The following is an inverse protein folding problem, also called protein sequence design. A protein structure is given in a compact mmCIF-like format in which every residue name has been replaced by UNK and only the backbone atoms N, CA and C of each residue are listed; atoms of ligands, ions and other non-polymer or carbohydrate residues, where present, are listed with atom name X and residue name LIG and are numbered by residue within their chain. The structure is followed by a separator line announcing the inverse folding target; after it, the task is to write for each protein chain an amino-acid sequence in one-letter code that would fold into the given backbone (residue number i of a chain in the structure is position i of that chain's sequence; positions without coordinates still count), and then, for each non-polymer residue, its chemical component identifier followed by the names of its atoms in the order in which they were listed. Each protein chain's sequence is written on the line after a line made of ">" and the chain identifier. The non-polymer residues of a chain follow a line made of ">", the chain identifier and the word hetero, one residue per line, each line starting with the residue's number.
data_IF_313575142268
#
_entry.id   IF_313575142268
#
_cell.length_a   1.000
_cell.length_b   1.000
_cell.length_c   1.000
_cell.angle_alpha   90.00
_cell.angle_beta   90.00
_cell.angle_gamma   90.00
#
_symmetry.space_group_name_H-M   'P 1'
#
loop_
_entity.id
_entity.type
_entity.pdbx_description
1 polymer ?
#
# COMPACT_ATOMS: atom_id res chain seq x y z
N UNK A 1 4.28 18.62 -20.40
CA UNK A 1 5.76 18.14 -21.56
C UNK A 1 6.53 17.31 -21.23
N UNK A 2 7.74 16.56 -22.28
CA UNK A 2 8.66 15.92 -21.61
C UNK A 2 10.09 16.46 -22.00
N UNK A 3 10.60 17.13 -21.28
CA UNK A 3 11.81 18.16 -21.42
C UNK A 3 12.80 17.81 -21.39
N UNK A 4 14.07 17.42 -22.12
CA UNK A 4 15.25 17.02 -21.62
C UNK A 4 16.03 17.88 -20.87
N UNK A 5 16.71 17.39 -20.17
CA UNK A 5 17.57 18.64 -19.64
C UNK A 5 18.78 17.67 -19.23
N UNK A 6 19.70 18.63 -19.23
CA UNK A 6 21.62 17.91 -18.49
C UNK A 6 21.46 17.85 -17.08
N UNK A 7 20.60 16.78 -16.69
CA UNK A 7 20.28 15.96 -15.60
C UNK A 7 20.36 14.73 -15.33
N UNK A 8 20.57 13.90 -14.50
CA UNK A 8 20.08 12.24 -14.25
C UNK A 8 18.98 11.72 -14.53
N UNK A 9 18.58 10.92 -15.31
CA UNK A 9 17.18 10.54 -16.04
C UNK A 9 16.11 10.29 -14.49
N UNK A 10 15.14 10.75 -14.98
CA UNK A 10 13.93 10.48 -13.82
C UNK A 10 14.16 8.97 -13.81
N UNK A 11 13.45 8.86 -12.33
CA UNK A 11 13.51 7.31 -12.00
C UNK A 11 12.36 7.13 -11.45
N UNK A 12 11.48 6.02 -10.99
CA UNK A 12 10.24 5.60 -10.16
C UNK A 12 10.98 5.71 -8.57
N UNK A 13 10.30 7.07 -7.85
CA UNK A 13 10.31 6.51 -6.26
C UNK A 13 9.17 5.71 -5.63
N UNK A 14 8.01 6.64 -5.73
CA UNK A 14 7.13 5.80 -4.68
C UNK A 14 6.16 6.77 -5.41
N UNK A 15 4.64 6.26 -5.95
CA UNK A 15 3.86 6.60 -6.64
C UNK A 15 3.88 7.96 -7.92
N UNK A 16 4.81 7.11 -8.68
CA UNK A 16 4.97 8.16 -10.09
C UNK A 16 4.39 9.15 -10.34
N UNK A 17 4.60 10.26 -10.10
CA UNK A 17 3.82 11.18 -10.84
C UNK A 17 2.38 11.69 -9.97
N UNK A 18 1.89 10.92 -9.66
CA UNK A 18 1.08 11.02 -8.38
C UNK A 18 1.06 12.24 -6.95
N UNK A 19 2.31 12.39 -6.58
CA UNK A 19 2.26 13.35 -5.34
C UNK A 19 2.46 14.82 -6.39
N UNK A 20 2.76 14.98 -7.41
CA UNK A 20 3.24 16.28 -7.68
C UNK A 20 1.60 16.92 -7.98
N UNK A 21 0.80 15.69 -9.10
CA UNK A 21 -0.77 16.29 -9.32
C UNK A 21 -1.26 16.18 -8.23
N UNK A 22 -1.60 15.20 -6.81
CA UNK A 22 -2.00 15.92 -5.68
C UNK A 22 -1.84 16.95 -5.27
N UNK A 23 -0.47 17.55 -5.63
CA UNK A 23 -0.50 19.27 -4.89
C UNK A 23 -0.76 19.88 -5.34
N UNK A 24 -0.63 19.75 -6.88
CA UNK A 24 -1.31 21.21 -7.56
C UNK A 24 -3.32 20.87 -7.09
N UNK A 25 -3.83 19.40 -7.07
CA UNK A 25 -5.24 19.43 -7.39
C UNK A 25 -5.93 19.91 -5.64
N UNK A 26 -5.33 19.09 -4.44
CA UNK A 26 -5.38 19.26 -3.25
C UNK A 26 -5.82 20.70 -2.66
N UNK A 27 -4.84 21.22 -3.43
CA UNK A 27 -4.76 22.65 -2.90
C UNK A 27 -5.33 23.37 -3.55
N UNK A 28 -6.05 23.33 -4.94
CA UNK A 28 -6.70 23.72 -5.37
C UNK A 28 -8.25 23.59 -4.97
N UNK A 29 -8.40 22.22 -4.11
CA UNK A 29 -9.70 21.94 -3.41
C UNK A 29 -9.80 22.75 -2.71
N UNK A 30 -8.63 22.43 -1.89
CA UNK A 30 -8.48 23.84 -0.36
C UNK A 30 -8.81 25.51 -0.99
N UNK A 31 -8.37 26.00 -1.80
CA UNK A 31 -8.37 26.94 -2.00
C UNK A 31 -10.56 27.05 -2.25
N UNK A 32 -10.33 26.11 -3.28
CA UNK A 32 -12.43 26.88 -3.93
C UNK A 32 -13.10 26.16 -2.61
N UNK A 33 -12.67 25.41 -1.63
CA UNK A 33 -13.45 25.68 -0.17
C UNK A 33 -13.21 26.61 0.47
N UNK A 34 -12.43 27.16 0.71
CA UNK A 34 -12.13 28.64 1.52
C UNK A 34 -12.99 29.87 0.85
N UNK A 35 -12.69 29.66 -0.34
CA UNK A 35 -13.73 30.64 -0.98
C UNK A 35 -14.76 30.68 -1.05
N UNK A 36 -15.24 29.52 -1.13
CA UNK A 36 -16.87 29.15 -1.23
C UNK A 36 -17.56 28.90 0.23
N UNK A 37 -16.62 28.96 1.51
CA UNK A 37 -16.81 28.82 3.07
C UNK A 37 -17.55 27.71 2.81
N UNK A 38 -16.97 26.86 2.59
CA UNK A 38 -17.29 25.27 2.67
C UNK A 38 -16.29 24.20 3.05
N UNK A 39 -17.01 23.39 4.53
CA UNK A 39 -15.95 22.43 5.06
C UNK A 39 -15.22 21.66 4.25
N UNK A 40 -13.75 21.62 4.16
CA UNK A 40 -12.86 20.81 3.31
C UNK A 40 -13.30 19.27 3.12
N UNK A 41 -13.45 18.26 4.32
CA UNK A 41 -13.82 17.24 4.89
C UNK A 41 -14.82 16.72 4.37
N UNK A 42 -16.34 17.73 4.30
CA UNK A 42 -17.41 17.37 4.00
C UNK A 42 -17.59 17.69 2.60
N UNK A 43 -16.40 18.50 1.70
CA UNK A 43 -17.07 18.58 0.57
C UNK A 43 -16.76 17.26 -0.30
N UNK A 44 -15.45 16.74 0.65
CA UNK A 44 -14.85 15.65 -0.32
C UNK A 44 -15.80 14.03 0.19
N UNK A 45 -16.39 14.17 1.30
CA UNK A 45 -17.48 13.28 1.67
C UNK A 45 -18.61 13.33 0.46
N UNK A 46 -19.22 15.13 -0.11
CA UNK A 46 -19.56 14.71 -0.86
C UNK A 46 -19.43 14.46 -2.67
N UNK A 47 -17.96 14.19 -2.67
CA UNK A 47 -17.97 14.39 -3.61
C UNK A 47 -16.86 12.71 -4.22
N UNK A 48 -16.87 12.34 -3.17
CA UNK A 48 -16.34 11.12 -3.07
C UNK A 48 -16.19 10.26 -4.13
N UNK A 49 -15.37 9.22 -4.48
CA UNK A 49 -15.48 8.64 -5.56
C UNK A 49 -15.99 7.48 -4.72
N UNK A 50 -17.16 6.48 -5.76
CA UNK A 50 -18.05 5.31 -4.85
C UNK A 50 -17.66 4.16 -6.22
N UNK A 51 -18.32 2.92 -5.46
CA UNK A 51 -18.11 2.10 -6.52
C UNK A 51 -19.25 2.36 -7.86
N UNK A 52 -19.34 2.03 -8.85
CA UNK A 52 -19.65 2.60 -10.20
C UNK A 52 -19.89 3.95 -10.64
N UNK A 53 -19.27 4.91 -9.80
CA UNK A 53 -18.31 6.11 -10.46
C UNK A 53 -17.66 5.96 -11.53
N UNK A 54 -17.65 6.49 -12.64
CA UNK A 54 -16.85 6.78 -13.62
C UNK A 54 -15.86 7.80 -13.77
N UNK A 55 -14.28 7.03 -13.53
CA UNK A 55 -13.62 7.66 -13.55
C UNK A 55 -13.08 8.12 -15.18
N UNK A 56 -12.00 8.88 -15.17
CA UNK A 56 -11.43 10.20 -15.91
C UNK A 56 -11.53 9.47 -17.50
N UNK A 57 -11.44 8.04 -17.22
CA UNK A 57 -11.02 7.24 -18.16
C UNK A 57 -12.32 6.49 -18.98
N UNK A 58 -13.67 6.74 -18.17
CA UNK A 58 -14.53 6.17 -18.73
C UNK A 58 -15.04 4.87 -18.26
N UNK A 59 -14.10 4.37 -17.38
CA UNK A 59 -14.24 3.00 -16.34
C UNK A 59 -14.83 3.36 -15.43
N UNK A 60 -15.61 2.05 -14.72
CA UNK A 60 -16.38 2.58 -13.34
C UNK A 60 -15.20 1.99 -12.31
N UNK A 61 -15.32 2.86 -11.05
CA UNK A 61 -14.74 2.64 -10.47
C UNK A 61 -15.61 1.12 -9.44
N UNK A 62 -14.34 -0.11 -9.35
CA UNK A 62 -14.68 -1.14 -8.93
C UNK A 62 -15.37 -1.04 -7.12
N UNK A 63 -15.75 -1.36 -6.59
CA UNK A 63 -15.77 -1.39 -4.98
C UNK A 63 -14.24 -0.54 -4.43
N UNK A 64 -14.56 0.43 -3.86
CA UNK A 64 -13.38 0.94 -3.37
C UNK A 64 -13.59 1.92 -2.37
N UNK A 65 -12.83 2.38 -1.54
CA UNK A 65 -12.85 2.78 0.33
C UNK A 65 -13.04 4.46 -0.01
N UNK A 66 -12.62 5.60 -0.74
CA UNK A 66 -12.68 6.81 -0.58
C UNK A 66 -13.92 7.47 0.02
N UNK A 67 -15.02 7.13 -0.17
CA UNK A 67 -15.91 7.48 0.74
C UNK A 67 -15.59 7.30 2.19
N UNK A 68 -15.16 6.23 2.16
CA UNK A 68 -14.85 5.36 3.91
C UNK A 68 -13.19 6.21 4.33
N UNK A 69 -12.46 6.36 3.81
CA UNK A 69 -11.26 6.99 4.01
C UNK A 69 -11.45 8.47 4.36
N UNK A 70 -12.48 9.28 4.05
CA UNK A 70 -12.90 10.52 4.35
C UNK A 70 -14.23 10.45 5.83
N UNK A 71 -15.17 9.43 5.85
CA UNK A 71 -15.63 9.26 6.57
C UNK A 71 -14.82 9.17 8.06
N UNK A 72 -14.23 8.32 7.91
CA UNK A 72 -12.81 8.08 9.16
C UNK A 72 -12.19 8.77 9.69
N UNK A 73 -11.88 10.02 8.36
CA UNK A 73 -11.51 11.54 8.62
C UNK A 73 -11.93 12.29 9.37
N UNK A 74 -13.42 12.44 9.22
CA UNK A 74 -14.39 12.92 9.31
C UNK A 74 -14.44 12.38 11.38
N UNK A 75 -14.52 11.44 11.25
CA UNK A 75 -14.77 10.94 12.70
C UNK A 75 -13.72 10.85 13.49
N UNK A 76 -12.49 11.18 13.06
CA UNK A 76 -11.37 11.34 13.94
C UNK A 76 -11.08 12.19 14.87
N UNK A 77 -10.43 11.43 15.80
CA UNK A 77 -10.27 12.25 17.11
C UNK A 77 -9.63 14.00 16.28
N UNK A 78 -8.85 13.71 15.32
CA UNK A 78 -7.29 14.48 15.21
C UNK A 78 -8.61 15.36 14.91
N UNK A 79 -9.57 15.13 13.98
CA UNK A 79 -10.12 16.24 12.69
C UNK A 79 -10.82 17.20 14.02
N UNK A 80 -11.78 16.27 14.81
CA UNK A 80 -12.73 16.85 16.01
C UNK A 80 -12.07 17.93 17.56
N UNK A 81 -10.99 17.84 17.52
CA UNK A 81 -9.93 18.61 18.21
C UNK A 81 -9.50 19.88 17.71
N UNK A 82 -9.66 20.73 18.75
CA UNK A 82 -9.24 22.31 18.37
C UNK A 82 -7.89 22.35 18.11
N UNK A 83 -7.31 23.51 17.23
CA UNK A 83 -5.89 23.95 16.97
C UNK A 83 -5.85 24.84 17.80
N UNK A 84 -5.18 24.74 18.67
CA UNK A 84 -4.84 25.97 19.54
C UNK A 84 -3.40 27.09 19.62
N UNK A 85 -3.17 27.71 19.37
CA UNK A 85 -2.08 28.54 19.73
C UNK A 85 -1.77 29.23 18.15
N UNK A 86 -0.80 30.08 18.19
CA UNK A 86 -0.38 31.31 17.28
C UNK A 86 0.16 30.40 16.27
N UNK A 87 -0.09 31.02 14.95
CA UNK A 87 0.68 30.56 13.87
C UNK A 87 0.56 29.01 13.25
N UNK A 88 -0.82 28.52 13.86
CA UNK A 88 -1.10 27.01 13.98
C UNK A 88 -1.83 26.91 12.82
N UNK A 89 -1.88 25.99 12.12
CA UNK A 89 -2.72 25.41 10.60
C UNK A 89 -3.12 23.85 10.95
N UNK A 90 -4.52 23.74 10.35
CA UNK A 90 -4.50 22.12 9.47
C UNK A 90 -4.78 22.16 8.35
N UNK A 91 -4.48 21.38 8.07
CA UNK A 91 -4.52 20.77 6.40
C UNK A 91 -4.94 19.52 6.26
N UNK A 92 -5.93 19.22 5.36
CA UNK A 92 -6.14 18.28 4.86
C UNK A 92 -6.15 17.63 3.00
N UNK A 93 -5.20 16.57 2.89
CA UNK A 93 -5.43 16.34 1.40
C UNK A 93 -5.88 14.71 1.11
N UNK A 94 -6.51 14.67 -0.10
CA UNK A 94 -6.88 12.84 -0.15
C UNK A 94 -5.64 12.63 -1.60
N UNK A 95 -5.47 11.15 -1.14
CA UNK A 95 -4.17 10.60 -2.35
C UNK A 95 -5.00 9.83 -2.91
N UNK A 96 -4.55 9.03 -4.34
CA UNK A 96 -5.18 7.48 -5.06
C UNK A 96 -4.05 7.18 -5.96
N UNK A 97 -3.91 6.33 -5.52
CA UNK A 97 -3.13 5.18 -6.58
C UNK A 97 -3.85 4.28 -6.68
N UNK A 98 -3.32 4.08 -8.25
CA UNK A 98 -4.33 2.38 -9.37
C UNK A 98 -3.67 1.19 -9.17
N UNK A 99 -2.82 0.84 -8.49
CA UNK A 99 -2.53 -0.27 -8.43
C UNK A 99 -1.94 -0.81 -9.32
N UNK A 100 -1.12 -2.24 -9.67
CA UNK A 100 -0.92 -2.70 -10.42
C UNK A 100 -1.05 -4.26 -10.82
N UNK A 101 -1.17 -5.13 -11.35
CA UNK A 101 -1.32 -6.57 -11.12
C UNK A 101 0.24 -6.94 -12.33
N UNK A 102 -0.22 -6.76 -13.73
CA UNK A 102 1.22 -7.69 -14.34
C UNK A 102 1.35 -9.14 -13.97
N UNK A 103 2.70 -9.84 -14.47
CA UNK A 103 2.70 -10.97 -14.39
C UNK A 103 3.39 -11.38 -13.24
N UNK A 104 2.80 -12.73 -12.68
CA UNK A 104 3.54 -13.07 -11.72
C UNK A 104 3.39 -14.50 -11.49
N UNK A 105 4.39 -15.52 -11.09
CA UNK A 105 4.45 -16.63 -11.00
C UNK A 105 5.23 -17.25 -9.50
N UNK A 106 4.69 -18.45 -9.33
CA UNK A 106 5.02 -19.27 -7.96
C UNK A 106 4.69 -20.07 -8.04
N UNK A 107 6.00 -21.17 -7.01
CA UNK A 107 5.83 -22.26 -7.08
C UNK A 107 5.69 -22.78 -5.44
N UNK A 108 4.87 -23.92 -5.12
CA UNK A 108 4.98 -24.24 -3.57
C UNK A 108 4.87 -25.79 -3.69
N UNK A 109 6.00 -26.40 -2.70
CA UNK A 109 6.29 -27.74 -2.32
C UNK A 109 6.04 -28.11 -1.58
N UNK A 110 5.22 -29.53 -1.05
CA UNK A 110 4.73 -29.92 0.22
C UNK A 110 6.00 -30.94 0.88
N UNK A 111 6.43 -30.61 1.97
CA UNK A 111 7.25 -31.62 2.58
C UNK A 111 6.43 -32.92 2.85
N UNK A 112 6.60 -33.80 3.61
CA UNK A 112 6.43 -35.51 4.19
C UNK A 112 6.34 -34.78 5.55
N UNK A 113 6.74 -33.90 5.82
CA UNK A 113 6.46 -33.55 7.51
C UNK A 113 5.24 -32.61 7.59
N UNK A 114 4.70 -32.43 6.76
CA UNK A 114 3.61 -31.16 6.30
C UNK A 114 4.00 -30.05 6.21
N UNK A 115 5.85 -29.66 6.41
CA UNK A 115 5.70 -27.95 6.01
C UNK A 115 5.83 -27.63 4.59
N UNK A 116 5.81 -26.78 3.86
CA UNK A 116 5.75 -26.04 2.62
C UNK A 116 6.80 -25.14 2.01
N UNK A 117 7.36 -25.38 0.96
CA UNK A 117 8.37 -24.43 0.83
C UNK A 117 7.47 -23.73 -0.26
N UNK A 118 7.64 -21.96 -0.25
CA UNK A 118 6.83 -21.51 -0.97
C UNK A 118 7.93 -20.74 -1.86
N UNK A 119 8.12 -20.61 -3.24
CA UNK A 119 9.12 -19.70 -3.93
C UNK A 119 8.52 -18.58 -4.79
N UNK A 120 9.19 -17.55 -4.92
CA UNK A 120 8.24 -16.10 -5.58
C UNK A 120 9.85 -15.55 -6.20
N UNK A 121 9.66 -14.88 -7.00
CA UNK A 121 10.59 -14.28 -7.58
C UNK A 121 10.30 -12.73 -7.73
N UNK A 122 9.52 -12.26 -6.93
CA UNK A 122 9.29 -10.69 -6.77
C UNK A 122 10.48 -10.61 -5.10
N UNK A 123 11.13 -9.45 -5.89
CA UNK A 123 12.12 -8.94 -4.61
C UNK A 123 11.55 -8.25 -3.69
N UNK A 124 11.64 -8.70 -2.20
CA UNK A 124 11.00 -8.28 -1.20
C UNK A 124 11.93 -7.24 -0.76
N UNK A 125 11.34 -6.16 -0.81
CA UNK A 125 11.27 -4.74 -0.06
C UNK A 125 10.61 -4.24 0.72
N UNK A 126 9.63 -5.20 1.52
CA UNK A 126 8.44 -4.49 2.26
C UNK A 126 7.87 -5.34 2.62
N UNK A 127 8.37 -6.56 3.07
CA UNK A 127 7.53 -7.44 4.06
C UNK A 127 6.57 -9.03 2.96
N UNK A 128 7.17 -8.98 1.85
CA UNK A 128 6.59 -9.85 0.79
C UNK A 128 6.69 -11.14 1.40
N UNK A 129 7.61 -11.79 1.18
CA UNK A 129 8.13 -12.82 1.86
C UNK A 129 6.71 -13.45 3.17
N UNK A 130 6.49 -12.65 4.18
CA UNK A 130 5.74 -12.84 5.22
C UNK A 130 4.27 -12.73 4.50
N UNK A 131 4.09 -11.77 4.21
CA UNK A 131 2.55 -11.73 3.49
C UNK A 131 2.05 -12.81 2.44
N UNK A 132 3.31 -13.34 1.64
CA UNK A 132 2.03 -14.98 0.49
C UNK A 132 2.42 -15.90 1.26
N UNK A 133 3.66 -15.85 2.53
CA UNK A 133 3.62 -17.26 3.17
C UNK A 133 2.15 -16.97 4.03
N UNK A 134 1.71 -15.91 4.64
CA UNK A 134 0.27 -16.01 5.16
C UNK A 134 -0.97 -16.14 4.36
N UNK A 135 -1.17 -15.81 3.18
CA UNK A 135 -1.54 -15.93 1.90
C UNK A 135 -1.65 -17.44 1.44
N UNK A 136 -0.42 -18.07 1.38
CA UNK A 136 -0.44 -19.59 1.45
C UNK A 136 -0.90 -20.22 2.54
N UNK A 137 -0.82 -20.17 3.94
CA UNK A 137 -1.00 -20.74 4.98
C UNK A 137 -2.49 -20.56 5.37
N UNK A 138 -3.18 -19.44 4.29
CA UNK A 138 -4.53 -19.24 4.82
C UNK A 138 -5.15 -20.24 3.59
N UNK A 139 -4.90 -20.21 2.39
CA UNK A 139 -5.09 -21.18 1.66
C UNK A 139 -5.35 -22.47 1.46
N UNK A 140 -3.84 -22.83 2.14
CA UNK A 140 -3.61 -24.42 2.78
C UNK A 140 -4.60 -24.69 4.06
N UNK A 141 -5.22 -23.48 4.67
CA UNK A 141 -5.38 -24.06 6.27
C UNK A 141 -4.85 -24.90 7.35
N UNK A 142 -3.39 -23.74 6.89
CA UNK A 142 -2.39 -24.66 8.07
C UNK A 142 -1.81 -23.62 8.07
N UNK A 143 -0.96 -24.19 9.92
CA UNK A 143 -0.19 -23.04 10.61
C UNK A 143 1.08 -22.06 9.74
N UNK A 144 0.92 -20.94 10.07
CA UNK A 144 2.05 -20.02 9.17
C UNK A 144 3.61 -20.40 9.14
N UNK A 145 3.82 -20.67 10.51
CA UNK A 145 5.09 -21.25 11.01
C UNK A 145 5.46 -22.48 9.88
N UNK A 146 4.53 -23.48 9.42
CA UNK A 146 4.68 -24.22 8.29
C UNK A 146 4.90 -24.16 7.43
N UNK A 147 4.87 -22.80 6.77
CA UNK A 147 5.24 -22.08 5.62
C UNK A 147 6.61 -21.67 5.34
N UNK A 148 7.75 -21.82 4.36
CA UNK A 148 8.59 -21.54 4.61
C UNK A 148 8.82 -20.66 3.04
N UNK A 149 8.60 -19.62 2.74
CA UNK A 149 8.92 -18.80 2.06
C UNK A 149 10.24 -18.27 1.43
N UNK A 150 10.90 -18.14 0.28
CA UNK A 150 12.11 -17.79 -0.16
C UNK A 150 12.02 -17.10 -1.20
N UNK A 151 12.58 -16.10 -1.82
CA UNK A 151 12.90 -15.16 -3.04
C UNK A 151 14.15 -15.87 -3.89
N UNK A 152 13.85 -17.10 -4.94
CA UNK A 152 14.39 -17.16 -5.71
C UNK A 152 15.28 -16.52 -6.78
N UNK A 153 16.20 -16.92 -7.37
CA UNK A 153 16.81 -15.97 -8.12
C UNK A 153 16.29 -16.58 -9.85
N UNK A 154 16.42 -15.85 -11.10
CA UNK A 154 15.89 -15.89 -12.23
C UNK A 154 16.10 -17.22 -12.49
N UNK A 155 17.05 -17.77 -12.53
CA UNK A 155 17.39 -19.43 -12.94
C UNK A 155 16.46 -20.47 -12.51
N UNK A 156 15.82 -19.84 -10.94
CA UNK A 156 14.80 -21.07 -10.62
C UNK A 156 13.74 -20.60 -10.61
N UNK A 157 12.69 -19.99 -10.90
CA UNK A 157 11.74 -19.40 -10.80
C UNK A 157 10.69 -19.19 -12.36
N UNK A 158 9.65 -19.05 -12.51
CA UNK A 158 8.94 -18.28 -14.03
C UNK A 158 9.18 -16.93 -13.58
N UNK A 159 9.50 -16.16 -14.70
CA UNK A 159 8.57 -14.99 -15.01
C UNK A 159 8.23 -14.10 -13.99
N UNK A 160 8.51 -12.93 -13.23
CA UNK A 160 7.97 -12.18 -12.23
C UNK A 160 8.11 -10.70 -12.67
N UNK A 161 6.89 -10.03 -13.00
CA UNK A 161 7.41 -8.28 -13.22
C UNK A 161 7.88 -7.44 -12.22
N UNK A 162 8.30 -6.09 -12.29
CA UNK A 162 8.94 -5.74 -11.25
C UNK A 162 8.79 -5.61 -10.09
N UNK A 163 8.60 -5.65 -9.02
CA UNK A 163 8.49 -4.77 -7.64
C UNK A 163 8.53 -3.66 -7.54
N UNK A 164 7.02 -3.30 -7.74
CA UNK A 164 6.67 -1.55 -8.27
C UNK A 164 5.27 -1.75 -8.47
N UNK A 165 4.89 -0.19 -8.66
CA UNK A 165 3.01 -0.26 -8.62
C UNK A 165 2.23 -0.92 -7.79
N UNK A 166 2.87 -1.22 -6.63
CA UNK A 166 2.28 -1.67 -5.26
C UNK A 166 1.32 -3.14 -5.67
N UNK A 167 2.04 -3.96 -6.74
CA UNK A 167 1.62 -4.89 -6.87
C UNK A 167 1.64 -6.37 -6.24
N UNK A 168 2.50 -6.51 -5.81
CA UNK A 168 3.22 -7.72 -5.10
C UNK A 168 2.43 -8.26 -4.68
N UNK A 169 1.89 -7.97 -3.26
CA UNK A 169 0.95 -8.57 -2.00
C UNK A 169 -0.50 -8.99 -2.86
N UNK A 170 -1.12 -8.34 -3.81
CA UNK A 170 -2.12 -8.86 -5.15
C UNK A 170 -2.05 -9.89 -5.90
N UNK A 171 -1.01 -9.45 -6.84
CA UNK A 171 -0.43 -10.06 -8.22
C UNK A 171 0.34 -11.59 -7.71
N UNK A 172 1.22 -11.70 -6.88
CA UNK A 172 1.78 -12.27 -6.62
C UNK A 172 0.73 -13.59 -5.49
N UNK A 173 0.06 -12.50 -4.87
CA UNK A 173 -0.86 -13.04 -3.92
C UNK A 173 -1.63 -14.11 -4.15
N UNK A 174 -2.76 -13.55 -5.70
CA UNK A 174 -3.35 -14.68 -6.18
C UNK A 174 -2.49 -15.72 -6.94
N UNK A 175 -1.47 -15.45 -7.61
CA UNK A 175 -0.43 -16.79 -7.89
C UNK A 175 -0.55 -17.95 -6.58
N UNK A 176 0.32 -17.22 -5.39
CA UNK A 176 0.01 -18.12 -4.31
C UNK A 176 -1.22 -18.64 -3.78
N UNK A 177 -1.93 -18.21 -4.00
CA UNK A 177 -3.77 -18.85 -4.26
C UNK A 177 -3.64 -19.72 -4.60
N UNK A 178 -3.88 -19.78 -5.91
CA UNK A 178 -4.13 -20.94 -7.40
C UNK A 178 -3.07 -22.22 -7.24
N UNK A 179 -1.61 -21.68 -7.04
CA UNK A 179 -0.92 -23.00 -6.43
C UNK A 179 -1.27 -23.40 -5.25
N UNK A 180 -1.92 -22.62 -3.98
CA UNK A 180 -2.12 -23.49 -2.92
C UNK A 180 -3.60 -24.30 -3.33
N UNK A 181 -4.55 -23.70 -3.88
CA UNK A 181 -6.06 -24.51 -4.38
C UNK A 181 -4.91 -25.77 -5.65
N UNK A 182 -3.95 -25.79 -6.28
CA UNK A 182 -3.42 -26.72 -6.92
C UNK A 182 -2.93 -28.26 -5.98
N UNK A 183 -2.35 -27.59 -4.96
CA UNK A 183 -1.98 -28.61 -3.83
C UNK A 183 -3.45 -29.28 -3.45
N UNK A 184 -4.45 -28.44 -2.80
CA UNK A 184 -5.65 -28.77 -2.14
C UNK A 184 -5.98 -29.93 -3.16
N UNK A 185 -6.61 -29.74 -4.57
CA UNK A 185 -6.62 -31.01 -5.13
C UNK A 185 -5.70 -31.97 -5.49
N UNK A 186 -4.62 -32.09 -5.75
CA UNK A 186 -3.76 -33.29 -5.60
C UNK A 186 -3.99 -34.03 -4.27
N UNK A 187 -4.28 -33.15 -3.03
CA UNK A 187 -3.91 -33.87 -1.64
C UNK A 187 -5.47 -35.00 -1.87
N UNK A 188 -7.03 -33.96 -2.45
CA UNK A 188 -8.11 -34.41 -2.52
C UNK A 188 -8.47 -35.50 -3.61
N UNK A 189 -7.67 -35.41 -4.72
CA UNK A 189 -7.20 -36.35 -5.55
C UNK A 189 -6.76 -37.82 -5.24
N UNK A 190 -6.07 -37.72 -4.47
CA UNK A 190 -5.17 -39.06 -3.69
C UNK A 190 -6.11 -39.67 -2.21
N UNK A 191 -6.41 -38.65 -1.76
CA UNK A 191 -7.26 -38.98 -0.35
C UNK A 191 -8.61 -39.38 -1.18
N UNK A 192 -8.91 -39.23 -2.52
CA UNK A 192 -10.18 -40.24 -2.76
C UNK A 192 -9.64 -41.48 -3.10
N UNK A 193 -8.87 -41.73 -3.31
CA UNK A 193 -7.60 -42.99 -4.06
C UNK A 193 -7.72 -43.69 -2.97
N UNK A 194 -7.33 -43.21 -1.80
CA UNK A 194 -6.80 -43.98 -0.49
C UNK A 194 -8.57 -44.55 -0.29
N UNK A 195 -9.34 -43.69 -0.37
CA UNK A 195 -10.48 -44.52 0.29
C UNK A 195 -12.04 -44.92 -0.56
N UNK A 196 -11.14 -45.15 -1.82
CA UNK A 196 -12.01 -45.65 -3.10
C UNK A 196 -13.25 -45.26 -3.03
N UNK A 197 -13.15 -43.30 -3.27
CA UNK A 197 -14.60 -42.43 -3.69
C UNK A 197 -14.48 -42.06 -4.48
N UNK A 198 -15.09 -40.98 -5.05
CA UNK A 198 -14.99 -40.25 -5.84
C UNK A 198 -14.35 -38.75 -5.05
N UNK A 199 -13.49 -37.97 -6.08
CA UNK A 199 -13.44 -36.92 -5.81
C UNK A 199 -14.28 -36.01 -5.25
N UNK A 200 -15.09 -35.54 -6.03
CA UNK A 200 -16.45 -35.07 -5.57
C UNK A 200 -17.06 -35.35 -4.09
N UNK A 201 -16.57 -36.46 -3.47
CA UNK A 201 -17.03 -37.18 -1.90
C UNK A 201 -15.86 -37.07 -1.14
N UNK A 202 -14.91 -36.01 -1.73
CA UNK A 202 -13.42 -35.18 -0.24
C UNK A 202 -14.06 -33.97 -0.66
N UNK A 203 -14.29 -33.66 0.65
CA UNK A 203 -14.31 -31.63 1.62
C UNK A 203 -12.71 -31.59 2.19
N UNK A 204 -12.17 -30.49 2.00
CA UNK A 204 -10.95 -29.84 2.77
C UNK A 204 -11.78 -28.95 3.17
N UNK A 205 -11.64 -29.04 4.66
CA UNK A 205 -12.08 -28.25 5.61
C UNK A 205 -10.75 -28.26 6.49
N UNK A 206 -10.76 -27.03 7.49
CA UNK A 206 -9.49 -26.85 8.23
C UNK A 206 -7.67 -27.53 8.12
N UNK A 207 -8.02 -27.51 7.29
CA UNK A 207 -6.65 -27.93 6.74
C UNK A 207 -6.34 -29.87 6.91
N UNK A 208 -7.79 -30.03 6.78
CA UNK A 208 -8.17 -31.93 6.71
C UNK A 208 -8.80 -32.15 5.45
N UNK A 209 -8.51 -33.09 5.35
CA UNK A 209 -9.83 -34.01 4.42
C UNK A 209 -10.89 -34.75 4.73
N UNK A 210 -11.83 -35.07 4.52
CA UNK A 210 -13.20 -35.31 4.89
C UNK A 210 -13.82 -36.40 3.90
N UNK A 211 -14.45 -37.67 3.90
CA UNK A 211 -14.92 -38.11 3.09
C UNK A 211 -16.51 -38.10 3.45
N UNK A 212 -17.29 -37.49 2.91
CA UNK A 212 -18.48 -37.27 2.52
C UNK A 212 -19.40 -38.23 3.06
N UNK A 213 -18.90 -39.96 1.98
CA UNK A 213 -20.08 -41.12 2.77
C UNK A 213 -19.36 -41.50 3.84
N UNK A 214 -18.40 -41.21 4.36
CA UNK A 214 -18.19 -42.05 6.03
C UNK A 214 -17.04 -41.12 6.60
N UNK A 215 -17.59 -40.35 7.54
CA UNK A 215 -17.42 -39.45 8.61
C UNK A 215 -15.93 -40.22 9.56
N UNK A 216 -15.83 -41.43 9.39
CA UNK A 216 -14.73 -42.16 9.86
C UNK A 216 -13.45 -41.93 9.17
N UNK A 217 -13.20 -41.20 8.37
CA UNK A 217 -12.48 -41.63 6.96
C UNK A 217 -12.00 -39.65 6.81
N UNK A 218 -11.10 -39.59 8.00
CA UNK A 218 -10.48 -37.96 7.38
C UNK A 218 -9.19 -38.20 8.05
N UNK A 219 -8.35 -37.66 6.79
CA UNK A 219 -6.69 -36.92 7.40
C UNK A 219 -6.09 -35.60 7.11
N UNK A 220 -5.52 -35.79 8.22
CA UNK A 220 -5.22 -33.89 8.15
C UNK A 220 -4.00 -33.78 6.91
N UNK A 221 -3.75 -32.68 6.62
CA UNK A 221 -2.83 -32.18 5.70
C UNK A 221 -1.35 -32.70 5.78
N UNK A 222 -0.57 -32.99 7.17
CA UNK A 222 -0.14 -33.45 7.83
C UNK A 222 0.33 -35.15 7.44
N UNK A 223 -0.83 -35.70 7.83
CA UNK A 223 -1.07 -37.37 7.33
C UNK A 223 -1.42 -37.33 5.80
N UNK A 224 -1.20 -36.95 5.48
CA UNK A 224 -1.63 -36.69 3.49
C UNK A 224 -0.23 -36.86 3.22
N UNK A 225 0.41 -35.49 3.31
CA UNK A 225 1.94 -35.03 2.82
C UNK A 225 2.81 -36.42 3.76
N UNK A 226 2.48 -36.67 4.50
CA UNK A 226 3.55 -37.96 4.70
C UNK A 226 3.41 -39.41 3.73
N UNK A 227 2.02 -39.54 3.14
CA UNK A 227 1.81 -40.64 2.57
C UNK A 227 2.09 -39.95 0.70
N UNK A 228 2.86 -39.08 0.57
CA UNK A 228 2.78 -38.72 -0.92
C UNK A 228 3.70 -39.91 -1.20
N UNK A 229 4.66 -40.07 -1.28
CA UNK A 229 5.43 -41.31 -2.02
C UNK A 229 4.44 -42.61 -1.95
N UNK A 230 3.45 -42.81 -1.65
CA UNK A 230 2.48 -44.26 -1.76
C UNK A 230 1.62 -43.43 -2.17
N UNK A 231 1.36 -42.41 -2.88
CA UNK A 231 0.09 -41.58 -3.17
C UNK A 231 0.18 -40.82 -4.80
N UNK A 232 1.71 -41.33 -5.22
CA UNK A 232 1.69 -40.62 -6.35
C UNK A 232 2.70 -40.02 -6.85
N UNK A 233 3.72 -39.83 -5.49
CA UNK A 233 4.91 -38.96 -5.50
C UNK A 233 4.86 -37.70 -5.14
N UNK A 234 5.73 -36.82 -4.94
CA UNK A 234 5.54 -35.50 -4.53
C UNK A 234 4.28 -34.49 -4.42
N UNK A 235 3.70 -33.95 -3.67
CA UNK A 235 3.11 -32.70 -4.26
C UNK A 235 3.33 -31.54 -4.20
N UNK A 236 3.06 -31.05 -5.57
CA UNK A 236 3.35 -29.30 -5.61
C UNK A 236 2.59 -28.74 -6.44
N UNK A 237 2.31 -27.09 -5.88
CA UNK A 237 1.36 -25.65 -6.64
C UNK A 237 2.43 -25.66 -7.50
N UNK A 238 1.95 -24.88 -8.78
CA UNK A 238 2.56 -23.64 -9.30
C UNK A 238 1.04 -22.83 -10.31
N UNK A 239 2.14 -21.73 -10.30
CA UNK A 239 0.91 -20.58 -11.24
C UNK A 239 1.84 -19.18 -11.75
N UNK A 240 1.51 -18.98 -12.85
CA UNK A 240 1.67 -18.24 -13.86
C UNK A 240 0.99 -17.41 -14.23
N UNK A 241 0.54 -16.15 -13.86
CA UNK A 241 -0.88 -15.37 -14.47
C UNK A 241 -0.38 -13.97 -14.70
N UNK A 242 -1.26 -13.28 -15.37
CA UNK A 242 -1.14 -11.70 -15.78
C UNK A 242 -2.62 -11.43 -14.42
N UNK A 243 -2.10 -10.81 -13.47
CA UNK A 243 -3.67 -10.56 -12.70
C UNK A 243 -4.02 -9.45 -12.97
N UNK A 244 -5.05 -9.34 -12.90
CA UNK A 244 -5.83 -8.50 -13.06
C UNK A 244 -7.06 -7.91 -12.28
N UNK A 245 -7.33 -6.55 -12.24
CA UNK A 245 -8.53 -6.53 -10.59
C UNK A 245 -8.16 -5.97 -9.67
N UNK A 246 -6.49 -5.46 -9.96
CA UNK A 246 -5.31 -5.04 -8.53
C UNK A 246 -6.45 -3.59 -7.42
N UNK A 247 -7.50 -3.09 -8.17
CA UNK A 247 -8.26 -2.05 -7.65
C UNK A 247 -6.94 -0.69 -7.19
N UNK A 248 -7.49 0.66 -7.56
CA UNK A 248 -6.80 1.75 -6.92
C UNK A 248 -7.11 1.21 -4.93
N UNK A 249 -6.93 2.42 -4.75
CA UNK A 249 -6.99 2.81 -3.36
C UNK A 249 -6.49 4.34 -2.68
N UNK A 250 -7.72 4.59 -1.92
CA UNK A 250 -7.42 5.77 -1.80
C UNK A 250 -6.56 6.31 0.27
N UNK A 251 -6.62 7.19 0.31
CA UNK A 251 -6.19 7.92 1.67
C UNK A 251 -6.30 8.89 1.87
N UNK A 252 -6.67 10.03 2.84
CA UNK A 252 -7.34 11.01 3.56
C UNK A 252 -6.33 11.52 4.51
N UNK A 253 -5.58 12.06 4.32
CA UNK A 253 -4.80 12.51 5.39
C UNK A 253 -4.76 14.00 6.20
N UNK A 254 -4.65 14.50 7.63
CA UNK A 254 -4.93 15.66 8.37
C UNK A 254 -3.50 16.09 8.83
N UNK A 255 -3.17 16.99 8.58
CA UNK A 255 -2.02 17.64 9.79
C UNK A 255 -1.88 18.84 10.19
N UNK A 256 -1.82 18.55 11.24
CA UNK A 256 -1.32 20.06 12.11
C UNK A 256 -0.21 20.55 11.89
N UNK A 257 0.17 21.53 11.68
CA UNK A 257 1.39 22.40 11.68
C UNK A 257 1.38 23.58 12.68
N UNK A 258 2.96 23.73 12.98
CA UNK A 258 2.91 25.12 13.65
C UNK A 258 3.85 25.84 13.04
N UNK A 259 4.01 26.99 12.60
CA UNK A 259 4.63 27.89 11.57
C UNK A 259 5.42 29.11 12.37
N UNK A 260 7.42 28.62 12.70
CA UNK A 260 7.82 30.12 13.12
C UNK A 260 7.81 31.18 12.28
N UNK A 261 7.04 32.16 12.19
CA UNK A 261 7.70 33.27 11.32
C UNK A 261 8.74 33.67 11.10
N UNK A 262 10.00 33.85 12.24
CA UNK A 262 10.64 34.37 12.54
C UNK A 262 12.51 33.56 11.86
N UNK A 263 12.09 32.18 11.87
CA UNK A 263 12.86 31.21 11.26
C UNK A 263 12.81 30.30 9.96
N UNK A 264 10.94 30.54 9.54
CA UNK A 264 10.31 29.81 9.10
C UNK A 264 10.40 28.36 9.04
N UNK A 265 10.90 27.73 10.08
CA UNK A 265 10.76 26.13 10.28
C UNK A 265 9.01 25.84 10.21
N UNK A 266 8.95 25.15 9.99
CA UNK A 266 7.50 24.27 10.39
C UNK A 266 7.62 23.08 11.08
N UNK A 267 7.12 22.92 12.01
CA UNK A 267 7.06 22.03 12.85
C UNK A 267 5.18 20.81 12.38
N UNK A 268 5.56 19.85 12.04
CA UNK A 268 4.43 19.10 11.95
C UNK A 268 4.49 18.70 13.53
N UNK A 269 2.75 18.88 14.24
CA UNK A 269 2.54 18.87 15.35
C UNK A 269 1.35 17.70 15.66
N UNK A 270 0.89 17.12 14.20
CA UNK A 270 -0.21 15.65 14.41
C UNK A 270 0.02 15.62 13.04
N UNK A 271 -0.51 14.21 13.29
CA UNK A 271 -0.44 13.53 11.73
C UNK A 271 -1.43 12.36 12.15
N UNK A 272 -2.32 12.31 11.18
CA UNK A 272 -3.17 10.84 10.97
C UNK A 272 -3.10 10.96 9.60
N UNK A 273 -3.08 9.80 8.96
CA UNK A 273 -3.07 9.11 8.03
C UNK A 273 -4.18 7.90 7.86
N UNK A 274 -5.29 7.86 7.10
CA UNK A 274 -6.63 6.98 6.97
C UNK A 274 -6.41 6.36 5.53
N UNK A 275 -6.72 5.51 5.33
CA UNK A 275 -6.11 4.95 4.08
C UNK A 275 -7.14 3.64 3.66
N UNK A 276 -7.73 2.99 3.07
CA UNK A 276 -8.67 2.29 2.34
C UNK A 276 -7.14 1.19 2.04
N UNK A 277 -7.05 0.11 2.58
CA UNK A 277 -6.23 -0.92 2.36
C UNK A 277 -6.40 -2.57 1.63
N UNK A 278 -7.70 -2.31 1.26
CA UNK A 278 -8.53 -3.61 0.89
C UNK A 278 -8.52 -4.76 2.58
N UNK A 279 -8.41 -6.00 2.38
CA UNK A 279 -7.75 -6.69 3.60
C UNK A 279 -6.39 -6.53 3.93
N UNK A 280 -6.09 -6.14 5.42
CA UNK A 280 -5.03 -6.05 5.97
C UNK A 280 -4.10 -7.39 5.96
N UNK A 281 -3.44 -7.94 5.46
CA UNK A 281 -2.75 -9.28 5.74
C UNK A 281 -2.13 -9.27 7.56
N UNK A 282 -1.49 -8.20 7.63
CA UNK A 282 -0.64 -7.98 8.37
C UNK A 282 -0.61 -6.54 8.72
N UNK A 283 -1.73 -5.94 10.31
CA UNK A 283 -2.17 -4.88 10.40
C UNK A 283 -0.57 -3.38 10.67
N UNK A 284 0.29 -4.57 11.65
CA UNK A 284 1.29 -3.54 11.73
C UNK A 284 2.10 -3.36 10.73
N UNK A 285 2.17 -4.07 9.85
CA UNK A 285 2.77 -3.95 8.33
C UNK A 285 2.41 -3.21 7.28
N UNK A 286 0.96 -2.95 7.33
CA UNK A 286 0.67 -2.21 6.67
C UNK A 286 0.40 -0.58 7.40
N UNK A 287 0.26 -0.64 8.55
CA UNK A 287 0.76 0.68 9.34
C UNK A 287 1.88 0.84 9.31
N UNK A 288 3.13 0.49 9.33
CA UNK A 288 4.26 0.46 8.73
C UNK A 288 4.85 1.16 7.56
N UNK A 289 3.69 0.34 6.43
CA UNK A 289 3.90 1.18 5.15
C UNK A 289 3.33 2.44 5.10
N UNK A 290 2.41 3.17 6.01
CA UNK A 290 1.37 3.92 5.64
C UNK A 290 2.35 5.07 6.23
N UNK A 291 2.89 4.71 7.84
CA UNK A 291 3.77 5.81 8.18
C UNK A 291 5.19 5.91 7.60
N UNK A 292 5.84 4.95 6.76
CA UNK A 292 6.97 4.97 5.69
C UNK A 292 6.50 6.12 4.74
N UNK A 293 5.39 5.78 3.98
CA UNK A 293 4.84 6.62 2.80
C UNK A 293 4.92 8.48 3.28
N UNK A 294 4.24 8.34 4.83
CA UNK A 294 3.78 9.82 5.39
C UNK A 294 5.42 10.46 5.32
N UNK A 295 6.26 9.91 5.94
CA UNK A 295 7.74 10.57 6.17
C UNK A 295 8.39 10.91 5.28
N UNK A 296 8.20 10.39 3.84
CA UNK A 296 8.88 10.26 2.82
C UNK A 296 8.06 11.54 1.99
N UNK A 297 6.84 11.51 1.99
CA UNK A 297 6.46 12.95 1.45
C UNK A 297 5.99 14.18 2.62
N UNK A 298 6.66 13.80 4.17
CA UNK A 298 6.75 15.08 4.47
C UNK A 298 8.53 15.32 4.61
N UNK A 299 8.97 14.60 4.00
CA UNK A 299 10.30 15.43 3.27
C UNK A 299 10.46 15.70 2.31
N UNK A 300 9.58 15.46 1.20
CA UNK A 300 9.43 16.32 0.17
C UNK A 300 8.52 17.43 0.56
N UNK A 301 7.86 17.70 1.13
CA UNK A 301 7.28 18.77 1.35
C UNK A 301 7.79 20.09 2.12
N UNK A 302 8.87 19.64 2.80
CA UNK A 302 9.79 20.38 3.67
C UNK A 302 11.41 20.49 3.11
N UNK A 303 11.73 19.53 2.80
CA UNK A 303 13.36 19.53 3.03
C UNK A 303 14.07 18.67 1.78
N UNK A 304 13.63 18.14 1.32
CA UNK A 304 14.15 17.44 0.48
C UNK A 304 14.08 17.81 -1.42
N UNK A 305 15.37 18.13 -1.73
CA UNK A 305 14.88 18.45 -3.37
C UNK A 305 16.74 17.98 -3.81
N UNK A 306 16.58 18.21 -5.15
CA UNK A 306 17.58 17.98 -5.89
C UNK A 306 18.28 19.36 -6.09
N UNK A 307 19.50 20.48 -5.46
CA UNK A 307 20.09 21.20 -6.17
C UNK A 307 21.03 21.96 -7.00
N UNK A 308 20.74 22.31 -8.17
CA UNK A 308 21.52 22.19 -9.21
C UNK A 308 22.02 23.79 -8.80
N UNK A 309 23.31 23.49 -9.62
CA UNK A 309 23.92 24.60 -9.41
C UNK A 309 23.96 25.57 -11.28
N UNK A 310 24.22 26.82 -11.37
CA UNK A 310 24.07 27.74 -12.91
C UNK A 310 24.79 26.87 -13.57
N UNK A 311 25.65 26.09 -13.43
CA UNK A 311 26.47 25.16 -14.12
C UNK A 311 25.88 24.18 -14.42
N UNK A 312 25.20 23.25 -13.28
CA UNK A 312 24.46 22.02 -13.72
C UNK A 312 25.54 21.06 -12.72
N UNK A 313 25.54 21.31 -11.83
CA UNK A 313 26.50 20.27 -10.49
C UNK A 313 25.40 20.26 -9.63
N UNK A 314 25.19 18.99 -8.98
CA UNK A 314 24.35 18.58 -7.84
C UNK A 314 25.23 18.98 -6.52
N UNK A 315 24.52 20.34 -6.10
CA UNK A 315 25.43 20.42 -4.95
C UNK A 315 24.79 19.67 -3.89
N UNK A 316 23.22 18.88 -3.42
CA UNK A 316 23.48 18.33 -2.21
C UNK A 316 23.50 16.83 -2.36
N UNK A 317 24.45 16.62 -3.43
CA UNK A 317 24.22 15.03 -3.83
C UNK A 317 25.05 14.23 -2.13
N UNK A 318 25.06 14.67 -1.12
CA UNK A 318 25.20 13.69 0.11
C UNK A 318 24.22 13.70 1.46
N UNK A 319 23.86 13.14 2.19
CA UNK A 319 23.06 13.11 3.66
C UNK A 319 22.90 13.58 4.24
N UNK A 320 24.13 14.85 4.14
CA UNK A 320 24.00 16.30 4.92
C UNK A 320 23.25 17.32 4.50
N UNK A 321 23.50 16.91 2.92
CA UNK A 321 22.61 18.77 2.85
C UNK A 321 21.12 17.97 1.81
N UNK A 322 21.12 16.89 1.35
CA UNK A 322 19.75 15.62 0.87
C UNK A 322 19.08 15.76 2.09
N UNK A 323 18.65 16.68 2.47
CA UNK A 323 17.81 16.43 4.19
C UNK A 323 16.92 15.88 4.42
N UNK A 324 17.37 14.32 4.35
CA UNK A 324 16.15 13.52 4.73
C UNK A 324 15.52 13.70 6.17
N UNK A 325 14.00 13.36 6.21
CA UNK A 325 13.78 14.00 7.49
C UNK A 325 14.63 12.49 8.55
N UNK A 326 14.63 13.32 10.43
CA UNK A 326 15.20 12.46 11.00
C UNK A 326 14.39 11.70 12.09
N UNK A 327 14.36 10.92 13.04
CA UNK A 327 13.12 10.96 14.31
C UNK A 327 13.05 12.28 15.17
N UNK A 328 14.00 13.21 14.49
CA UNK A 328 12.92 14.50 15.62
C UNK A 328 12.62 15.52 14.76
N UNK A 329 12.24 15.00 13.64
CA UNK A 329 11.46 16.20 12.29
C UNK A 329 10.27 15.82 12.66
N UNK A 330 9.98 14.49 12.85
CA UNK A 330 8.49 14.00 12.77
C UNK A 330 7.90 13.55 14.39
N UNK A 331 6.36 13.57 14.14
CA UNK A 331 6.15 12.99 15.36
C UNK A 331 5.38 11.52 14.77
N UNK A 332 4.72 10.27 16.00
CA UNK A 332 4.04 9.74 15.75
C UNK A 332 3.28 9.65 14.95
N UNK A 333 3.33 8.93 13.78
CA UNK A 333 1.70 9.14 12.47
C UNK A 333 0.92 8.08 12.67
N UNK A 334 0.27 9.20 13.33
CA UNK A 334 -1.06 7.77 13.83
C UNK A 334 -1.88 7.11 12.36
N UNK A 335 -2.36 6.19 12.48
CA UNK A 335 -2.93 5.02 11.09
C UNK A 335 -4.29 5.14 11.62
N UNK A 336 -5.46 5.04 10.24
CA UNK A 336 -6.61 4.72 10.52
C UNK A 336 -6.46 3.72 9.67
N UNK A 337 -6.75 2.56 9.39
CA UNK A 337 -6.76 1.63 8.75
C UNK A 337 -8.42 1.30 8.34
N UNK A 338 -8.48 1.14 6.98
CA UNK A 338 -9.93 1.70 6.39
C UNK A 338 -10.09 0.01 5.68
N UNK A 339 -10.61 -0.82 5.78
CA UNK A 339 -11.13 -2.17 5.31
C UNK A 339 -12.11 -2.44 3.82
N UNK A 340 -11.81 -1.89 3.14
CA UNK A 340 -12.62 -2.29 1.88
C UNK A 340 -12.05 -3.52 0.48
N UNK A 341 -12.87 -4.31 1.38
CA UNK A 341 -12.15 -5.39 0.46
C UNK A 341 -11.88 -5.34 -1.17
N UNK A 342 -11.04 -6.40 -1.66
CA UNK A 342 -10.85 -5.79 -3.21
C UNK A 342 -11.75 -7.25 -3.14
N UNK A 343 -12.59 -7.14 -4.61
CA UNK A 343 -13.78 -8.06 -5.02
C UNK A 343 -12.93 -9.08 -6.44
N UNK A 344 -11.68 -8.34 -6.61
CA UNK A 344 -10.53 -9.12 -7.44
C UNK A 344 -9.71 -10.10 -6.91
N UNK A 345 -9.74 -10.25 -5.83
CA UNK A 345 -8.63 -10.99 -4.58
C UNK A 345 -9.42 -11.61 -4.03
N UNK A 346 -9.35 -13.58 -3.67
CA UNK A 346 -10.20 -14.99 -2.65
C UNK A 346 -10.25 -13.87 -1.34
N UNK A 347 -8.35 -13.03 -0.99
CA UNK A 347 -8.68 -12.26 -0.05
C UNK A 347 -9.34 -11.19 0.31
N UNK A 348 -9.83 -10.25 -0.53
CA UNK A 348 -9.60 -9.15 -0.83
C UNK A 348 -8.96 -7.78 -0.40
N UNK A 349 -6.97 -8.49 -1.19
CA UNK A 349 -6.22 -7.50 -0.89
C UNK A 349 -5.97 -6.92 -1.76
N UNK A 350 -5.17 -5.73 -2.02
CA UNK A 350 -4.72 -4.75 -2.28
C UNK A 350 -3.34 -4.74 -2.17
N UNK A 351 -3.06 -3.87 -3.61
CA UNK A 351 -1.50 -2.82 -3.08
C UNK A 351 -2.06 -1.42 -1.54
N UNK A 352 -1.08 -1.33 -0.67
CA UNK A 352 -0.97 -0.14 0.02
C UNK A 352 0.22 0.66 0.27
N UNK A 353 1.35 -0.07 -0.17
CA UNK A 353 2.43 0.96 -0.20
C UNK A 353 2.43 2.56 -1.21
N UNK A 354 2.15 2.62 -2.13
CA UNK A 354 2.26 4.06 -2.47
C UNK A 354 1.12 5.05 -2.53
N UNK A 355 0.00 4.89 -1.82
CA UNK A 355 -0.85 6.14 -1.74
C UNK A 355 -0.26 6.89 -0.60
N UNK A 356 0.50 6.39 0.13
CA UNK A 356 0.86 7.58 1.81
C UNK A 356 1.68 7.95 1.40
N UNK A 357 2.25 8.52 0.02
CA UNK A 357 3.13 9.35 -0.28
C UNK A 357 2.51 10.63 -0.84
N UNK A 358 0.95 9.98 -1.32
CA UNK A 358 0.59 10.86 -2.56
C UNK A 358 -0.37 12.41 -1.40
N UNK A 359 -1.13 12.04 -0.33
CA UNK A 359 -1.00 13.31 0.66
C UNK A 359 -0.21 14.43 0.83
N UNK A 360 0.62 13.62 1.95
CA UNK A 360 1.36 14.45 2.67
C UNK A 360 2.01 16.07 1.91
N UNK A 361 2.53 16.06 1.07
CA UNK A 361 2.84 17.47 0.02
C UNK A 361 1.64 18.63 0.24
N UNK A 362 0.48 18.42 -0.33
CA UNK A 362 -0.78 19.27 -0.31
C UNK A 362 -1.13 19.39 1.25
N UNK A 363 -1.29 18.49 2.03
CA UNK A 363 -1.88 18.49 2.95
C UNK A 363 -1.18 19.42 3.81
N UNK A 364 0.49 19.51 4.13
CA UNK A 364 1.19 20.13 4.51
C UNK A 364 1.15 21.83 4.26
N UNK A 365 0.91 21.48 2.67
CA UNK A 365 1.17 22.93 2.41
C UNK A 365 -0.72 23.94 2.72
N UNK A 366 -1.28 23.67 2.43
CA UNK A 366 -2.30 23.81 2.95
C UNK A 366 -2.43 24.25 4.74
N UNK A 367 -1.69 23.20 5.60
CA UNK A 367 -1.75 23.65 6.68
C UNK A 367 -1.03 25.11 6.85
N UNK A 368 -0.25 24.48 6.27
CA UNK A 368 0.95 25.67 6.36
C UNK A 368 0.10 27.63 6.13
N UNK A 369 -0.86 27.02 4.93
CA UNK A 369 -1.48 28.66 4.36
C UNK A 369 -2.46 28.62 5.75
N UNK A 370 -3.31 27.62 6.10
CA UNK A 370 -4.44 27.57 7.24
C UNK A 370 -3.24 29.07 8.68
N UNK A 371 -2.27 28.53 8.86
CA UNK A 371 -1.80 29.09 9.76
C UNK A 371 -1.19 30.53 9.82
N UNK A 372 -0.85 30.43 8.09
CA UNK A 372 -0.08 32.24 7.75
C UNK A 372 -0.43 32.79 6.87
N UNK A 373 -1.85 32.34 6.55
CA UNK A 373 -2.49 32.76 5.40
C UNK A 373 -1.71 33.07 3.98
N UNK A 374 -0.73 32.61 3.98
CA UNK A 374 0.03 32.45 2.51
C UNK A 374 -0.12 31.12 2.32
N UNK A 375 -0.24 30.69 0.61
CA UNK A 375 -0.46 29.94 -0.23
C UNK A 375 1.02 29.70 -1.06
N UNK A 376 1.84 28.73 -0.33
CA UNK A 376 2.76 28.01 -1.22
C UNK A 376 3.01 26.94 -2.19
N UNK A 377 3.29 27.47 -3.38
CA UNK A 377 3.45 26.40 -4.68
C UNK A 377 4.26 25.79 -5.35
N UNK A 378 5.30 25.87 -4.83
CA UNK A 378 6.62 24.83 -4.98
C UNK A 378 6.80 24.37 -3.77
N UNK A 379 7.33 23.82 -3.52
CA UNK A 379 8.17 22.43 -2.58
C UNK A 379 9.41 22.28 -3.01
N UNK A 380 10.62 22.22 -2.38
CA UNK A 380 10.07 22.31 -0.95
C UNK A 380 9.83 23.44 -0.52
N UNK A 381 9.07 23.62 0.89
CA UNK A 381 8.58 24.81 1.91
C UNK A 381 9.72 24.67 2.72
N UNK A 382 10.90 25.19 2.22
CA UNK A 382 12.10 25.05 3.22
C UNK A 382 11.73 26.15 3.98
N UNK A 383 12.63 26.40 5.32
CA UNK A 383 12.51 27.74 6.28
C UNK A 383 13.00 28.65 5.54
N UNK A 384 13.75 28.74 4.60
CA UNK A 384 14.69 29.91 3.54
C UNK A 384 12.94 30.14 2.74
N UNK A 385 12.46 29.63 2.37
CA UNK A 385 11.55 30.27 1.46
C UNK A 385 10.35 30.21 2.44
N UNK A 386 9.96 29.93 3.33
CA UNK A 386 8.87 30.57 4.16
C UNK A 386 9.31 32.15 4.38
N UNK A 387 11.02 32.15 5.22
CA UNK A 387 10.88 33.56 4.95
C UNK A 387 11.12 34.45 4.47
N UNK A 388 11.71 33.97 3.14
CA UNK A 388 11.42 34.72 1.91
C UNK A 388 10.10 35.42 1.68
N UNK A 389 9.23 34.07 1.03
CA UNK A 389 7.80 34.38 0.88
C UNK A 389 6.96 35.27 1.92
N UNK A 390 7.41 35.23 3.30
CA UNK A 390 6.35 35.70 4.47
C UNK A 390 6.54 37.20 4.36
N UNK A 391 8.09 37.68 4.29
CA UNK A 391 8.79 38.96 4.08
C UNK A 391 8.92 39.54 3.10
N UNK A 392 8.58 39.14 1.68
CA UNK A 392 8.09 39.55 0.41
C UNK A 392 10.14 39.97 -0.10
N UNK A 393 10.72 39.44 0.61
CA UNK A 393 11.88 38.87 0.11
C UNK A 393 12.06 38.00 -1.55
N UNK A 394 12.60 39.09 -1.94
CA UNK A 394 13.00 38.36 -3.55
C UNK A 394 14.29 37.86 -3.58
#
# INVERSE_FOLDING_TARGET
>A
YDVVVNKPKVAAYRAPGAPAAAFAIEQAIDEACKALKLDVLNFRDSNSSREGVKMVNGVAHPRIGAEETVQAALASDHWKSPIEGPNRGRGVASGFWFNAGMQSSVIAGVNPDGTVNLIEGSTDIGGTRASLAMQLAETLQIPFEDVRPVVADTDSIPHNDVTGGSRVTFATGLATYEAGMNIRKQMAERAAKLWNCSEDDVDYIDGELHCKKDSTKTLTFKEMAAQQARTGGPITGSASLVARGAGGAFATHIVDVEVDPETGKVEILRYTAVQDVGTAIHRAYVEGQIQGGVVQGIGWALNEEYFYDEEGHLRNSSFLDYRMPTTLDVPYIETIVVEVPNPGHPYGVRGVGEVPIVPPLAAIANAIEDATGHRFTELPISPRRVVEELNQLS
#
